data_IF_175762631620
#
_entry.id   IF_175762631620
#
_cell.length_a   1.000
_cell.length_b   1.000
_cell.length_c   1.000
_cell.angle_alpha   90.00
_cell.angle_beta   90.00
_cell.angle_gamma   90.00
#
_symmetry.space_group_name_H-M   'P 1'
#
loop_
_entity.id
_entity.type
_entity.pdbx_description
1 polymer ?
#
# COMPACT_ATOMS: atom_id res chain seq x y z
N UNK A 1 31.97 -20.53 30.97
CA UNK A 1 32.65 -19.25 30.50
C UNK A 1 32.03 -18.54 29.15
N UNK A 2 31.15 -17.34 29.19
CA UNK A 2 30.95 -17.07 27.80
C UNK A 2 31.66 -16.53 27.29
N UNK A 3 32.56 -16.75 26.25
CA UNK A 3 33.07 -15.69 25.75
C UNK A 3 31.97 -15.30 24.58
N UNK A 4 32.28 -13.89 24.32
CA UNK A 4 31.68 -12.80 23.90
C UNK A 4 32.38 -12.57 22.12
N UNK A 5 32.39 -13.20 21.65
CA UNK A 5 32.59 -13.24 20.10
C UNK A 5 32.05 -12.50 19.27
N UNK A 6 32.49 -11.25 19.42
CA UNK A 6 31.91 -10.06 18.59
C UNK A 6 32.84 -10.38 16.75
N UNK A 7 31.46 -9.89 15.59
CA UNK A 7 32.06 -10.19 14.19
C UNK A 7 33.08 -9.02 14.11
N UNK A 8 33.54 -9.04 13.09
CA UNK A 8 34.66 -8.36 12.52
C UNK A 8 33.91 -6.64 11.80
N UNK A 9 34.10 -5.83 12.39
CA UNK A 9 33.14 -4.61 11.57
C UNK A 9 33.74 -4.34 10.43
N UNK A 10 32.33 -4.15 9.42
CA UNK A 10 32.96 -3.93 8.08
C UNK A 10 31.71 -4.76 6.98
N UNK A 11 30.64 -5.47 7.48
CA UNK A 11 30.22 -5.77 6.66
C UNK A 11 28.76 -5.89 6.36
N UNK A 12 27.95 -6.19 4.62
CA UNK A 12 26.90 -5.35 4.43
C UNK A 12 25.59 -6.68 4.91
N UNK A 13 24.35 -5.97 5.06
CA UNK A 13 23.48 -7.04 5.56
C UNK A 13 22.89 -8.20 4.97
N UNK A 14 23.07 -8.17 3.44
CA UNK A 14 22.74 -9.37 3.08
C UNK A 14 23.79 -10.36 3.20
N UNK A 15 25.16 -9.92 2.98
CA UNK A 15 26.48 -10.88 3.37
C UNK A 15 26.22 -11.51 4.93
N UNK A 16 25.70 -10.65 5.52
CA UNK A 16 26.07 -10.98 7.11
C UNK A 16 25.42 -12.22 7.63
N UNK A 17 24.02 -12.97 7.16
CA UNK A 17 23.76 -13.97 7.12
C UNK A 17 24.06 -15.23 6.47
N UNK A 18 24.55 -15.31 5.03
CA UNK A 18 25.36 -16.48 4.54
C UNK A 18 26.93 -16.41 4.77
N UNK A 19 27.35 -15.51 6.14
CA UNK A 19 28.54 -15.30 6.24
C UNK A 19 28.61 -15.82 8.17
N UNK A 20 27.76 -15.72 8.08
CA UNK A 20 26.94 -16.22 9.44
C UNK A 20 27.02 -17.83 9.39
N UNK A 21 26.15 -18.42 8.94
CA UNK A 21 26.28 -19.77 8.30
C UNK A 21 27.73 -20.07 8.00
N UNK A 22 28.50 -20.12 7.09
CA UNK A 22 29.39 -19.97 6.80
C UNK A 22 30.50 -20.21 8.19
N UNK A 23 30.44 -19.10 9.03
CA UNK A 23 31.06 -18.86 10.02
C UNK A 23 31.12 -20.24 11.18
N UNK A 24 29.29 -20.02 11.05
CA UNK A 24 28.79 -20.93 12.19
C UNK A 24 29.70 -22.32 11.81
N UNK A 25 29.71 -23.06 10.45
CA UNK A 25 30.07 -24.17 9.72
C UNK A 25 31.40 -24.33 10.18
N UNK A 26 32.14 -23.27 10.37
CA UNK A 26 33.48 -23.27 10.56
C UNK A 26 33.95 -23.88 11.57
N UNK A 27 33.20 -22.69 12.61
CA UNK A 27 33.53 -22.99 14.32
C UNK A 27 33.47 -24.19 14.57
N UNK A 28 32.10 -24.74 14.00
CA UNK A 28 31.76 -26.33 14.55
C UNK A 28 32.67 -27.21 14.08
N UNK A 29 33.66 -26.84 12.74
CA UNK A 29 34.42 -28.37 11.98
C UNK A 29 35.80 -27.36 12.79
N UNK A 30 35.96 -27.08 13.17
CA UNK A 30 37.61 -26.70 13.38
C UNK A 30 37.04 -27.28 14.85
N UNK A 31 36.53 -26.91 15.67
CA UNK A 31 36.09 -27.68 17.04
C UNK A 31 36.21 -28.83 17.30
N UNK A 32 35.01 -29.38 16.13
CA UNK A 32 35.03 -30.72 16.05
C UNK A 32 36.07 -31.06 15.79
N UNK A 33 37.82 -31.42 14.90
CA UNK A 33 38.57 -31.17 14.39
C UNK A 33 39.64 -31.64 15.51
N UNK A 34 39.75 -30.68 16.68
CA UNK A 34 40.19 -30.27 17.42
C UNK A 34 40.12 -31.40 18.72
N UNK A 35 38.55 -32.03 18.98
CA UNK A 35 38.39 -32.40 19.56
C UNK A 35 38.58 -33.57 19.57
N UNK A 36 38.32 -33.89 18.38
CA UNK A 36 38.89 -35.58 18.07
C UNK A 36 40.36 -35.63 17.60
N UNK A 37 41.23 -34.92 17.92
CA UNK A 37 42.47 -35.10 17.94
C UNK A 37 42.97 -35.14 19.43
N UNK A 38 42.16 -34.01 20.33
CA UNK A 38 42.59 -34.16 21.81
C UNK A 38 41.78 -35.70 22.28
N UNK A 39 40.94 -36.82 22.04
CA UNK A 39 40.52 -37.62 22.24
C UNK A 39 41.44 -38.75 21.89
N UNK A 40 41.87 -38.59 20.40
CA UNK A 40 42.83 -39.77 20.01
C UNK A 40 44.28 -39.73 20.78
N UNK A 41 44.47 -38.39 21.36
CA UNK A 41 46.01 -38.46 21.90
C UNK A 41 45.36 -38.58 23.63
N UNK A 42 44.67 -38.72 23.81
CA UNK A 42 44.22 -38.71 25.24
C UNK A 42 44.54 -40.57 25.49
N UNK A 43 45.23 -41.03 26.39
CA UNK A 43 45.04 -42.75 26.74
C UNK A 43 44.33 -42.99 27.42
N UNK A 44 43.19 -42.34 28.37
CA UNK A 44 41.83 -42.65 28.98
C UNK A 44 40.55 -42.61 28.15
N UNK A 45 40.49 -41.74 26.88
CA UNK A 45 39.49 -41.38 26.49
C UNK A 45 39.23 -43.08 25.37
N UNK A 46 38.47 -43.96 25.03
CA UNK A 46 38.53 -44.76 23.82
C UNK A 46 37.56 -44.30 22.66
N UNK A 47 37.94 -43.90 21.89
CA UNK A 47 37.07 -43.36 20.55
C UNK A 47 35.83 -44.27 19.94
N UNK A 48 36.25 -45.27 19.99
CA UNK A 48 35.43 -46.48 19.75
C UNK A 48 33.87 -46.32 20.59
N UNK A 49 34.06 -45.89 22.20
CA UNK A 49 32.80 -46.03 22.93
C UNK A 49 32.55 -44.81 23.01
N UNK A 50 33.61 -43.61 22.50
CA UNK A 50 32.43 -42.52 22.26
C UNK A 50 31.49 -42.21 21.10
N UNK A 51 31.79 -43.29 20.30
CA UNK A 51 31.47 -43.27 18.85
C UNK A 51 30.20 -43.90 18.67
N UNK A 52 30.05 -44.99 19.45
CA UNK A 52 28.72 -45.90 19.84
C UNK A 52 27.79 -45.57 21.25
N UNK A 53 28.78 -44.68 22.30
CA UNK A 53 27.64 -44.00 23.13
C UNK A 53 27.03 -42.78 22.77
N UNK A 54 27.66 -41.38 22.25
CA UNK A 54 27.49 -40.37 21.89
C UNK A 54 27.99 -40.09 20.54
N UNK A 55 28.07 -40.39 19.49
CA UNK A 55 28.81 -39.73 17.84
C UNK A 55 28.12 -38.64 17.87
N UNK A 56 27.33 -37.75 18.18
CA UNK A 56 26.96 -36.46 18.09
C UNK A 56 28.02 -35.68 18.61
N UNK A 57 28.73 -36.07 19.67
CA UNK A 57 29.37 -35.25 20.83
C UNK A 57 30.79 -34.82 20.30
N UNK A 58 31.05 -35.70 18.94
CA UNK A 58 32.26 -35.55 18.09
C UNK A 58 32.06 -34.77 16.99
N UNK A 59 30.92 -35.26 16.15
CA UNK A 59 30.18 -34.35 14.90
C UNK A 59 29.97 -33.49 15.15
N UNK A 60 28.81 -32.81 16.31
CA UNK A 60 28.53 -31.88 16.26
C UNK A 60 28.64 -31.33 17.68
N UNK A 61 29.97 -30.99 18.07
CA UNK A 61 30.33 -31.03 19.53
C UNK A 61 29.90 -29.74 20.31
N UNK A 62 30.00 -28.74 18.94
CA UNK A 62 29.09 -27.41 20.09
C UNK A 62 27.60 -26.90 19.15
N UNK A 63 26.63 -26.85 19.69
CA UNK A 63 24.77 -27.00 19.29
C UNK A 63 24.89 -25.41 19.90
N UNK A 64 23.80 -24.90 19.55
CA UNK A 64 23.45 -23.60 19.96
C UNK A 64 21.95 -23.84 19.78
N UNK A 65 20.75 -23.83 20.94
CA UNK A 65 19.77 -22.93 21.18
C UNK A 65 18.87 -21.64 20.58
N UNK A 66 18.45 -21.91 19.73
CA UNK A 66 17.68 -20.53 19.52
C UNK A 66 16.47 -20.68 20.27
N UNK A 67 16.63 -19.44 21.48
CA UNK A 67 15.57 -19.07 22.36
C UNK A 67 15.28 -18.04 22.13
N UNK A 68 13.59 -17.99 21.25
CA UNK A 68 13.03 -17.09 20.67
C UNK A 68 12.55 -16.79 22.08
N UNK A 69 13.16 -15.06 22.17
CA UNK A 69 12.67 -14.08 23.38
C UNK A 69 11.17 -13.64 23.22
N UNK A 70 10.92 -13.93 22.23
CA UNK A 70 9.05 -13.27 21.57
C UNK A 70 8.78 -14.32 20.78
N UNK A 71 8.24 -15.64 21.21
CA UNK A 71 7.57 -16.35 20.48
C UNK A 71 6.46 -15.60 19.60
N UNK A 72 6.47 -16.38 17.96
CA UNK A 72 5.50 -16.09 17.22
C UNK A 72 4.01 -17.21 17.89
N UNK A 73 3.39 -16.53 18.55
CA UNK A 73 2.04 -17.36 19.08
C UNK A 73 0.82 -17.16 18.27
N UNK A 74 0.60 -15.80 17.04
CA UNK A 74 -0.50 -15.28 16.76
C UNK A 74 -0.50 -15.54 15.61
N UNK A 75 -0.99 -16.65 14.80
CA UNK A 75 -1.10 -16.17 13.15
C UNK A 75 -1.85 -15.58 12.44
N UNK A 76 -2.66 -15.24 13.39
CA UNK A 76 -3.87 -14.24 13.14
C UNK A 76 -2.60 -12.33 12.83
N UNK A 77 -1.82 -12.73 13.17
CA UNK A 77 -1.31 -11.17 12.69
C UNK A 77 -0.68 -11.29 11.56
N UNK A 78 -0.29 -12.28 10.65
CA UNK A 78 -0.23 -12.14 9.47
C UNK A 78 -0.53 -11.61 8.69
N UNK A 79 -1.93 -12.48 8.77
CA UNK A 79 -2.97 -12.13 8.25
C UNK A 79 -3.26 -10.43 7.91
N UNK A 80 -3.62 -10.07 8.88
CA UNK A 80 -3.43 -8.35 9.11
C UNK A 80 -2.82 -7.47 8.87
N UNK A 81 -1.41 -8.09 9.25
CA UNK A 81 -0.02 -7.10 8.40
C UNK A 81 0.33 -7.51 7.69
N UNK A 82 -0.31 -7.90 6.14
CA UNK A 82 -0.33 -8.29 4.82
C UNK A 82 -1.63 -8.09 4.44
N UNK A 83 -2.03 -9.40 4.31
CA UNK A 83 -3.10 -9.35 3.41
C UNK A 83 -4.28 -8.07 3.55
N UNK A 84 -4.77 -7.72 5.24
CA UNK A 84 -5.44 -6.44 5.80
C UNK A 84 -4.79 -5.12 5.05
N UNK A 85 -3.47 -4.95 4.56
CA UNK A 85 -3.51 -3.72 4.40
C UNK A 85 -3.76 -3.29 2.53
N UNK A 86 -3.88 -4.62 2.15
CA UNK A 86 -4.64 -4.57 1.20
C UNK A 86 -6.06 -4.24 1.00
N UNK A 87 -7.04 -4.54 1.86
CA UNK A 87 -8.28 -4.84 1.90
C UNK A 87 -7.92 -2.72 2.64
N UNK A 88 -7.16 -2.35 3.41
CA UNK A 88 -7.15 -1.08 3.88
C UNK A 88 -7.17 -0.19 2.61
N UNK A 89 -6.32 -0.30 1.70
CA UNK A 89 -5.76 0.38 0.55
C UNK A 89 -7.49 0.46 -0.64
N UNK A 90 -8.03 -0.44 -0.64
CA UNK A 90 -8.70 -1.20 -1.54
C UNK A 90 -10.40 -0.60 -0.86
N UNK A 91 -10.85 -0.17 0.73
CA UNK A 91 -11.45 0.33 1.10
C UNK A 91 -11.31 1.85 1.21
N UNK A 92 -10.14 2.11 1.23
CA UNK A 92 -10.02 3.90 0.82
C UNK A 92 -10.63 4.38 -0.76
N UNK A 93 -10.13 3.22 -1.57
CA UNK A 93 -10.48 3.72 -2.64
C UNK A 93 -12.41 3.62 -3.22
N UNK A 94 -12.85 2.82 -2.31
CA UNK A 94 -14.49 3.12 -2.37
C UNK A 94 -15.00 3.97 -1.63
N UNK A 95 -14.43 4.49 -0.58
CA UNK A 95 -14.71 6.02 0.33
C UNK A 95 -14.44 6.78 -0.85
N UNK A 96 -13.52 7.07 -1.40
CA UNK A 96 -13.15 7.62 -2.42
C UNK A 96 -14.29 7.90 -3.96
N UNK A 97 -14.09 7.34 -3.86
CA UNK A 97 -15.66 6.82 -5.01
C UNK A 97 -16.67 7.67 -4.82
N UNK A 98 -17.43 6.27 -4.01
CA UNK A 98 -18.49 7.04 -2.82
C UNK A 98 -18.72 9.10 -3.16
N UNK A 99 -17.68 9.00 -2.00
CA UNK A 99 -17.89 10.11 -1.99
C UNK A 99 -17.84 11.80 -3.17
N UNK A 100 -16.89 11.02 -3.95
CA UNK A 100 -17.12 11.64 -5.95
C UNK A 100 -18.58 11.07 -6.07
N UNK A 101 -19.05 10.46 -6.21
CA UNK A 101 -20.57 9.88 -6.80
C UNK A 101 -21.29 10.98 -5.85
N UNK A 102 -21.36 10.99 -4.33
CA UNK A 102 -22.06 11.66 -3.99
C UNK A 102 -22.11 12.97 -4.08
N UNK A 103 -21.07 13.60 -4.32
CA UNK A 103 -20.82 14.92 -4.65
C UNK A 103 -21.68 15.52 -6.35
N UNK A 104 -21.39 14.45 -6.94
CA UNK A 104 -21.56 14.59 -8.60
C UNK A 104 -23.12 14.53 -8.67
N UNK A 105 -23.53 13.45 -7.83
CA UNK A 105 -24.99 13.27 -7.61
C UNK A 105 -26.06 14.43 -7.12
N UNK A 106 -25.26 14.99 -6.15
CA UNK A 106 -25.72 16.21 -5.03
C UNK A 106 -25.72 17.75 -6.02
N UNK A 107 -25.08 17.18 -7.07
CA UNK A 107 -24.44 19.12 -7.80
C UNK A 107 -23.46 19.82 -7.00
N UNK A 108 -23.29 19.35 -5.73
CA UNK A 108 -22.33 20.49 -4.85
C UNK A 108 -21.09 21.08 -5.52
N UNK A 109 -20.53 19.92 -6.28
CA UNK A 109 -19.22 20.68 -7.09
C UNK A 109 -19.88 21.84 -8.33
N UNK A 110 -21.13 22.27 -8.28
CA UNK A 110 -20.77 23.22 -9.28
C UNK A 110 -21.73 24.48 -8.41
N UNK A 111 -22.05 23.91 -7.20
CA UNK A 111 -22.94 25.02 -5.96
C UNK A 111 -21.90 25.83 -5.46
N UNK A 112 -20.80 25.38 -4.74
CA UNK A 112 -20.07 25.64 -3.59
C UNK A 112 -18.56 26.10 -4.57
N UNK A 113 -18.61 27.28 -3.73
CA UNK A 113 -16.93 28.32 -3.85
C UNK A 113 -16.03 27.03 -3.46
N UNK A 114 -14.36 27.72 -4.17
CA UNK A 114 -13.80 26.11 -3.98
C UNK A 114 -12.73 26.39 -2.21
N UNK A 115 -12.87 27.00 -1.64
CA UNK A 115 -12.84 26.87 -0.16
C UNK A 115 -14.04 25.87 0.42
N UNK A 116 -14.89 26.35 0.32
CA UNK A 116 -15.70 25.18 1.21
C UNK A 116 -15.99 23.65 0.27
N UNK A 117 -15.71 23.82 -1.00
CA UNK A 117 -15.57 22.18 -1.55
C UNK A 117 -14.47 21.76 -1.08
N UNK A 118 -13.48 22.47 -0.50
CA UNK A 118 -11.94 21.61 0.09
C UNK A 118 -12.47 21.39 1.52
N UNK A 119 -13.27 21.97 2.19
CA UNK A 119 -13.86 21.23 3.35
C UNK A 119 -14.64 20.49 3.61
N UNK A 120 -15.83 20.36 2.21
CA UNK A 120 -16.31 19.20 2.31
C UNK A 120 -15.22 18.09 2.42
N UNK A 121 -14.86 17.91 1.18
CA UNK A 121 -13.51 16.70 0.65
C UNK A 121 -12.85 16.38 1.56
N UNK A 122 -12.11 17.15 2.40
CA UNK A 122 -11.46 16.82 3.60
C UNK A 122 -12.13 16.23 4.89
N UNK A 123 -13.31 17.00 5.11
CA UNK A 123 -14.37 16.78 6.35
C UNK A 123 -15.07 15.22 6.03
N UNK A 124 -15.25 14.96 4.69
CA UNK A 124 -16.04 13.46 4.35
C UNK A 124 -15.18 12.34 4.53
N UNK A 125 -13.96 12.54 3.80
CA UNK A 125 -12.88 11.87 4.00
C UNK A 125 -12.62 11.54 5.14
N UNK A 126 -12.24 12.47 6.40
CA UNK A 126 -11.72 12.38 7.33
C UNK A 126 -12.82 11.64 8.05
N UNK A 127 -14.10 12.06 8.51
CA UNK A 127 -15.34 11.38 8.85
C UNK A 127 -15.42 9.63 8.46
N UNK A 128 -15.47 9.66 7.35
CA UNK A 128 -15.53 8.38 6.46
C UNK A 128 -14.57 7.07 6.42
N UNK A 129 -13.67 7.77 6.85
CA UNK A 129 -12.13 6.91 7.22
C UNK A 129 -12.04 6.58 8.92
N UNK A 130 -12.47 7.76 9.64
CA UNK A 130 -12.66 7.17 11.31
C UNK A 130 -13.34 6.47 11.43
N UNK A 131 -14.43 6.01 11.23
CA UNK A 131 -15.42 4.97 11.28
C UNK A 131 -15.11 3.61 10.81
N UNK A 132 -14.58 4.27 9.52
CA UNK A 132 -14.20 2.96 8.97
C UNK A 132 -12.99 1.69 8.97
N UNK A 133 -12.01 2.70 9.47
CA UNK A 133 -10.88 2.08 10.47
C UNK A 133 -11.53 1.26 11.35
N UNK A 134 -12.46 1.80 12.49
CA UNK A 134 -12.88 1.57 13.56
C UNK A 134 -13.41 0.52 13.19
N UNK A 135 -14.59 -0.24 11.97
CA UNK A 135 -15.29 -1.19 11.93
C UNK A 135 -13.60 -2.79 11.56
N UNK A 136 -13.21 -2.18 10.65
CA UNK A 136 -11.98 -2.71 10.33
C UNK A 136 -10.97 -3.65 11.48
N UNK A 137 -11.38 -2.56 12.28
CA UNK A 137 -9.95 -2.35 13.79
C UNK A 137 -11.17 -3.65 14.23
N UNK A 138 -12.12 -3.76 15.02
CA UNK A 138 -13.23 -4.15 15.57
C UNK A 138 -13.22 -5.75 15.03
N UNK A 139 -13.21 -5.88 13.66
CA UNK A 139 -12.79 -7.21 12.58
C UNK A 139 -12.05 -8.12 13.43
N UNK A 140 -10.52 -7.51 13.49
CA UNK A 140 -9.03 -8.08 14.26
C UNK A 140 -9.11 -8.54 15.37
N UNK A 141 -10.53 -7.66 15.85
CA UNK A 141 -10.55 -8.25 17.55
C UNK A 141 -11.57 -9.44 17.37
N UNK A 142 -12.52 -9.35 16.97
CA UNK A 142 -13.24 -10.22 16.53
C UNK A 142 -12.57 -11.75 16.47
N UNK A 143 -11.27 -11.60 15.15
CA UNK A 143 -10.38 -12.80 15.25
C UNK A 143 -9.85 -12.85 16.23
N UNK A 144 -9.83 -12.43 17.25
CA UNK A 144 -9.13 -12.89 18.56
C UNK A 144 -7.57 -12.31 17.93
N UNK A 145 -7.16 -11.07 17.36
CA UNK A 145 -5.71 -10.99 17.59
C UNK A 145 -5.75 -10.14 19.09
N UNK A 146 -4.57 -10.23 19.63
CA UNK A 146 -4.25 -9.99 20.88
C UNK A 146 -3.24 -8.66 21.49
N UNK A 147 -3.72 -7.60 21.48
CA UNK A 147 -3.13 -6.64 21.42
C UNK A 147 -2.27 -6.22 22.72
N UNK A 148 -2.88 -6.88 23.77
CA UNK A 148 -2.15 -6.71 25.50
C UNK A 148 -0.83 -6.59 25.78
N UNK A 149 0.08 -7.26 24.67
CA UNK A 149 1.23 -7.88 24.83
C UNK A 149 2.29 -6.94 25.39
N UNK A 150 2.26 -5.65 25.06
CA UNK A 150 3.71 -4.55 24.67
C UNK A 150 2.53 -3.54 25.50
N UNK A 151 1.51 -3.08 25.17
CA UNK A 151 0.89 -1.81 25.44
C UNK A 151 -0.36 -2.38 26.43
N UNK A 152 -0.90 -3.61 26.54
CA UNK A 152 -1.42 -3.52 27.55
C UNK A 152 -3.00 -3.07 26.75
N UNK A 153 -4.07 -2.80 27.61
CA UNK A 153 -5.42 -2.47 27.56
C UNK A 153 -5.46 -1.55 26.16
N UNK A 154 -4.50 -0.55 25.96
CA UNK A 154 -4.32 0.68 25.15
C UNK A 154 -3.97 0.19 23.69
N UNK A 155 -3.36 -0.87 23.67
CA UNK A 155 -2.85 -1.67 22.42
C UNK A 155 -3.99 -2.05 21.13
N UNK A 156 -5.38 -2.28 21.33
CA UNK A 156 -6.16 -1.92 20.33
C UNK A 156 -6.41 -0.46 20.25
N UNK A 157 -6.45 0.78 21.18
CA UNK A 157 -6.22 1.96 20.89
C UNK A 157 -5.56 2.30 19.57
N UNK A 158 -4.17 2.40 19.70
CA UNK A 158 -3.30 2.14 19.04
C UNK A 158 -3.05 1.43 17.73
N UNK A 159 -3.58 0.32 17.56
CA UNK A 159 -3.97 -0.77 16.44
C UNK A 159 -5.03 0.46 15.70
N UNK A 160 -6.44 0.75 16.21
CA UNK A 160 -7.03 1.32 15.56
C UNK A 160 -6.60 2.88 14.73
N UNK A 161 -6.24 3.59 15.65
CA UNK A 161 -5.66 4.73 15.29
C UNK A 161 -4.58 4.66 14.11
N UNK A 162 -3.32 3.60 14.48
CA UNK A 162 -2.96 3.42 13.09
C UNK A 162 -3.23 3.04 11.85
N UNK A 163 -4.29 2.44 12.16
CA UNK A 163 -4.97 1.96 10.70
C UNK A 163 -6.22 2.31 9.89
N UNK A 164 -6.44 4.04 11.04
CA UNK A 164 -6.93 5.16 11.15
C UNK A 164 -6.00 6.29 10.04
N UNK A 165 -4.99 6.49 10.26
CA UNK A 165 -3.69 7.74 10.10
C UNK A 165 -3.59 6.43 8.50
N UNK A 166 -3.14 5.34 8.44
CA UNK A 166 -3.27 4.06 7.28
C UNK A 166 -3.54 4.48 6.10
N UNK A 167 -5.17 4.40 6.41
CA UNK A 167 -6.60 4.86 5.59
C UNK A 167 -6.52 6.16 5.27
N UNK A 168 -6.07 7.23 5.79
CA UNK A 168 -6.20 8.67 5.77
C UNK A 168 -4.85 8.91 4.70
N UNK A 169 -3.54 8.51 5.29
CA UNK A 169 -2.49 8.64 4.14
C UNK A 169 -2.91 7.97 2.67
N UNK A 170 -3.13 6.76 2.67
CA UNK A 170 -3.76 6.20 1.14
C UNK A 170 -5.02 7.07 0.88
N UNK A 171 -5.38 6.98 1.23
CA UNK A 171 -7.16 7.36 0.75
C UNK A 171 -7.00 9.08 0.30
N UNK A 172 -6.38 10.03 0.72
CA UNK A 172 -6.28 11.06 0.86
C UNK A 172 -5.75 11.22 -0.35
N UNK A 173 -4.39 10.45 -0.59
CA UNK A 173 -3.65 10.71 -1.60
C UNK A 173 -4.47 10.50 -3.14
N UNK A 174 -5.37 9.28 -3.04
CA UNK A 174 -6.44 8.79 -4.16
C UNK A 174 -7.12 10.01 -3.96
N UNK A 175 -7.79 10.94 -3.18
CA UNK A 175 -9.02 11.54 -3.17
C UNK A 175 -8.13 12.97 -3.52
N UNK A 176 -6.68 13.53 -3.78
CA UNK A 176 -6.59 14.16 -4.24
C UNK A 176 -6.22 14.23 -5.93
N UNK A 177 -6.06 13.15 -5.76
CA UNK A 177 -5.23 12.54 -7.61
C UNK A 177 -6.75 12.35 -8.41
N UNK A 178 -8.12 12.27 -7.72
CA UNK A 178 -9.27 12.29 -8.73
C UNK A 178 -9.27 13.44 -9.15
N UNK A 179 -8.92 14.84 -8.81
CA UNK A 179 -9.19 15.96 -9.35
C UNK A 179 -8.71 16.14 -11.03
N UNK A 180 -7.34 15.67 -10.80
CA UNK A 180 -6.54 15.36 -11.93
C UNK A 180 -7.22 14.40 -13.30
N UNK A 181 -6.97 13.00 -12.75
CA UNK A 181 -6.98 11.73 -13.43
C UNK A 181 -8.87 11.72 -13.98
N UNK A 182 -9.25 12.56 -12.90
CA UNK A 182 -10.66 11.71 -13.47
C UNK A 182 -11.50 10.71 -13.04
N UNK A 183 -12.57 10.65 -12.48
CA UNK A 183 -13.13 8.95 -11.97
C UNK A 183 -12.75 8.18 -12.68
N UNK A 184 -12.48 7.96 -14.31
CA UNK A 184 -12.53 6.70 -15.32
C UNK A 184 -10.59 6.17 -15.23
N UNK A 185 -9.81 6.87 -14.46
CA UNK A 185 -8.63 6.63 -14.58
C UNK A 185 -8.13 6.19 -13.39
N UNK A 186 -8.61 6.49 -12.01
CA UNK A 186 -8.27 6.42 -10.77
C UNK A 186 -8.08 4.99 -11.27
N UNK A 187 -8.89 3.86 -11.37
CA UNK A 187 -8.96 2.45 -11.37
C UNK A 187 -7.68 1.41 -11.38
N UNK A 188 -7.13 2.83 -12.19
CA UNK A 188 -5.85 2.06 -12.74
C UNK A 188 -4.57 2.58 -12.17
N UNK A 189 -4.66 4.27 -11.92
CA UNK A 189 -3.59 4.30 -11.41
C UNK A 189 -3.73 3.64 -9.51
N UNK A 190 -4.69 3.50 -9.12
CA UNK A 190 -4.91 2.29 -7.83
C UNK A 190 -4.38 1.16 -7.83
N UNK A 191 -4.33 0.40 -9.39
CA UNK A 191 -3.34 -0.72 -9.23
C UNK A 191 -1.93 -0.32 -9.20
N UNK A 192 -1.49 0.59 -9.81
CA UNK A 192 -0.02 0.91 -9.59
C UNK A 192 0.04 1.45 -8.01
N UNK A 193 -0.55 2.03 -7.31
CA UNK A 193 -0.65 2.41 -6.16
C UNK A 193 -0.55 1.17 -5.35
N UNK A 194 -1.55 -0.19 -5.15
CA UNK A 194 -1.42 -1.41 -4.32
C UNK A 194 -0.01 -1.60 -4.70
N UNK A 195 0.55 -1.68 -6.17
CA UNK A 195 1.76 -3.17 -6.51
C UNK A 195 3.34 -2.04 -5.51
N UNK A 196 3.08 -0.42 -5.81
CA UNK A 196 3.94 -0.07 -5.14
C UNK A 196 3.90 -0.21 -3.49
N UNK A 197 3.03 -0.12 -3.08
CA UNK A 197 3.05 -0.02 -1.00
C UNK A 197 3.11 -1.76 -0.95
N UNK A 198 2.76 -2.68 -1.49
CA UNK A 198 2.70 -3.76 -1.22
C UNK A 198 4.38 -4.52 -1.37
N UNK A 199 4.42 -4.14 -2.51
CA UNK A 199 5.95 -4.68 -2.89
C UNK A 199 7.27 -4.62 -1.63
N UNK A 200 7.41 -3.83 -0.73
CA UNK A 200 7.89 -3.21 -0.19
C UNK A 200 7.54 -3.98 1.00
N UNK A 201 6.47 -4.68 1.49
CA UNK A 201 6.18 -5.30 2.67
C UNK A 201 6.55 -6.52 3.11
N UNK A 202 6.36 -7.61 1.81
CA UNK A 202 6.37 -8.85 1.61
C UNK A 202 7.57 -9.40 2.20
N UNK A 203 8.75 -8.87 2.15
CA UNK A 203 10.11 -9.48 2.99
C UNK A 203 10.69 -8.19 3.33
N UNK A 204 11.70 -8.45 4.63
CA UNK A 204 12.32 -7.91 5.17
C UNK A 204 13.22 -6.72 4.33
N UNK A 205 12.74 -5.13 4.17
CA UNK A 205 13.60 -4.10 3.33
C UNK A 205 15.08 -4.62 3.58
N UNK A 206 16.36 -5.02 4.57
CA UNK A 206 17.38 -5.52 4.60
C UNK A 206 17.60 -6.45 3.40
N UNK A 207 16.82 -7.50 2.83
CA UNK A 207 17.03 -8.98 1.66
C UNK A 207 16.48 -8.28 0.65
N UNK A 208 15.28 -7.12 0.63
CA UNK A 208 15.06 -6.53 -0.39
C UNK A 208 16.14 -6.47 -1.55
N UNK A 209 15.95 -6.09 -2.90
CA UNK A 209 16.98 -5.38 -3.80
C UNK A 209 17.36 -3.46 -4.06
N UNK A 210 18.44 -3.01 -3.76
CA UNK A 210 18.51 -1.42 -3.60
C UNK A 210 17.29 -0.74 -3.81
N UNK A 211 16.61 -0.93 -4.72
CA UNK A 211 15.34 -0.11 -5.68
C UNK A 211 14.13 -0.42 -4.70
N UNK A 212 13.96 -1.11 -3.52
CA UNK A 212 12.56 -1.23 -2.88
C UNK A 212 13.27 -0.32 -1.30
N UNK A 213 14.16 0.23 -1.56
CA UNK A 213 14.46 1.30 -0.16
C UNK A 213 13.25 2.17 0.09
N UNK A 214 13.14 2.62 -1.11
CA UNK A 214 11.74 3.67 -0.89
C UNK A 214 10.58 3.23 0.02
N UNK A 215 10.51 2.04 0.36
CA UNK A 215 9.59 1.48 1.30
C UNK A 215 9.87 2.06 2.66
N UNK A 216 11.46 2.76 3.14
CA UNK A 216 10.53 3.03 4.70
C UNK A 216 10.18 4.42 4.09
N UNK A 217 9.96 5.01 3.21
CA UNK A 217 8.66 5.93 3.19
C UNK A 217 7.56 5.82 3.09
N UNK A 218 7.07 4.36 2.87
CA UNK A 218 5.45 4.49 2.19
C UNK A 218 4.83 3.92 3.78
N UNK A 219 3.11 4.27 3.38
CA UNK A 219 2.40 4.26 4.72
C UNK A 219 2.71 2.65 5.18
N UNK A 220 2.41 1.98 3.82
CA UNK A 220 2.28 -0.07 3.92
C UNK A 220 3.56 -0.36 5.02
N UNK A 221 4.88 -0.18 4.48
CA UNK A 221 6.04 -0.62 5.39
C UNK A 221 5.69 -0.36 7.11
N UNK A 222 5.30 0.97 7.34
CA UNK A 222 5.15 1.87 8.60
C UNK A 222 3.88 0.89 9.31
N UNK A 223 2.88 0.41 7.99
CA UNK A 223 2.17 -0.02 9.21
C UNK A 223 2.04 -1.40 9.33
N UNK A 224 2.96 -2.17 8.33
CA UNK A 224 3.28 -3.50 8.70
C UNK A 224 4.28 -3.96 10.12
N UNK A 225 4.94 -3.24 10.03
CA UNK A 225 6.15 -3.15 11.15
C UNK A 225 5.70 -2.80 12.45
N UNK A 226 4.51 -1.35 12.61
CA UNK A 226 3.55 -1.26 13.31
C UNK A 226 2.69 -2.24 14.16
N UNK A 227 2.19 -2.96 13.13
CA UNK A 227 0.98 -4.10 13.43
C UNK A 227 1.78 -5.11 13.90
N UNK A 228 3.33 -5.48 13.90
CA UNK A 228 3.84 -6.59 14.34
C UNK A 228 4.60 -5.81 15.51
N UNK A 229 5.04 -4.73 15.75
CA UNK A 229 5.28 -4.34 17.06
C UNK A 229 4.21 -4.10 18.23
N UNK A 230 2.88 -4.02 17.57
CA UNK A 230 1.48 -4.11 18.58
C UNK A 230 1.09 -6.00 18.74
N UNK A 231 1.34 -6.34 17.80
CA UNK A 231 0.93 -8.11 18.10
C UNK A 231 1.95 -8.31 18.98
N UNK A 232 2.91 -8.61 18.48
CA UNK A 232 4.21 -9.80 19.10
C UNK A 232 5.10 -8.81 20.06
N UNK A 233 5.15 -7.42 19.95
CA UNK A 233 6.20 -6.80 21.22
C UNK A 233 7.57 -6.69 20.49
N UNK A 234 7.58 -6.09 19.57
CA UNK A 234 9.06 -6.27 18.70
C UNK A 234 9.64 -4.79 18.95
N UNK A 235 10.50 -4.59 18.64
CA UNK A 235 11.03 -3.03 18.53
C UNK A 235 10.08 -1.75 18.31
N UNK A 236 10.24 -0.94 18.97
CA UNK A 236 9.21 -0.02 19.33
C UNK A 236 10.02 1.18 18.33
N UNK A 237 9.04 0.69 17.11
CA UNK A 237 9.27 2.16 16.00
C UNK A 237 8.08 2.84 15.42
N UNK A 238 7.38 2.46 16.60
CA UNK A 238 5.36 3.39 16.36
C UNK A 238 5.57 4.59 16.50
N UNK A 239 6.53 5.19 17.27
CA UNK A 239 6.36 6.39 17.16
C UNK A 239 6.59 7.39 15.80
N UNK A 240 7.97 6.61 15.15
CA UNK A 240 8.46 6.88 14.28
C UNK A 240 7.68 6.72 13.02
N UNK A 241 6.91 5.15 12.72
CA UNK A 241 5.85 5.15 11.72
C UNK A 241 4.70 6.12 12.18
N UNK A 242 4.14 6.69 12.63
CA UNK A 242 3.20 7.39 12.99
C UNK A 242 3.02 9.09 12.30
N UNK A 243 4.50 9.17 12.84
CA UNK A 243 5.20 10.54 12.11
C UNK A 243 5.26 10.32 11.19
N UNK A 244 5.78 9.41 9.95
CA UNK A 244 5.70 9.05 8.53
C UNK A 244 4.39 9.20 7.93
N UNK A 245 3.12 8.79 8.68
CA UNK A 245 1.97 8.41 8.23
C UNK A 245 0.97 10.11 8.19
N UNK A 246 1.25 10.63 9.10
CA UNK A 246 1.16 12.07 9.41
C UNK A 246 1.72 12.70 8.64
N UNK A 247 2.82 12.75 8.01
CA UNK A 247 3.50 13.40 6.80
C UNK A 247 2.63 13.01 5.51
N UNK A 248 2.30 12.06 5.58
CA UNK A 248 1.86 11.27 4.54
C UNK A 248 0.32 12.66 4.25
N UNK A 249 -0.32 12.46 5.80
CA UNK A 249 -1.60 13.00 5.56
C UNK A 249 -1.68 14.50 5.18
N UNK A 250 -0.24 14.76 6.17
CA UNK A 250 -0.42 16.58 5.90
C UNK A 250 -0.03 16.88 4.22
N UNK A 251 1.23 16.29 3.47
CA UNK A 251 1.34 16.07 2.62
C UNK A 251 -0.22 16.11 1.25
N UNK A 252 -0.60 15.21 1.59
CA UNK A 252 -2.04 15.16 0.83
C UNK A 252 -3.05 16.10 1.09
N UNK A 253 -2.94 16.56 2.07
CA UNK A 253 -4.02 17.71 2.48
C UNK A 253 -3.63 18.80 2.32
N UNK A 254 -2.20 19.20 1.28
CA UNK A 254 -1.86 20.53 1.25
C UNK A 254 -2.13 20.06 -0.48
N UNK A 255 -1.62 19.05 -0.78
CA UNK A 255 -1.76 18.66 -2.31
C UNK A 255 -3.10 19.12 -2.79
N UNK A 256 -4.33 18.23 -1.85
CA UNK A 256 -5.99 18.58 -2.74
C UNK A 256 -6.49 19.86 -2.87
N UNK A 257 -6.02 21.08 -1.94
CA UNK A 257 -6.10 22.18 -2.24
C UNK A 257 -5.23 22.75 -3.66
N UNK A 258 -4.23 22.53 -3.59
CA UNK A 258 -3.11 22.67 -4.77
C UNK A 258 -4.16 22.48 -5.89
N UNK A 259 -4.10 21.28 -6.37
CA UNK A 259 -4.86 20.39 -7.58
C UNK A 259 -6.56 21.21 -7.75
N UNK A 260 -6.82 21.59 -6.98
CA UNK A 260 -8.27 21.99 -6.78
C UNK A 260 -8.06 23.48 -7.54
N UNK A 261 -7.45 24.39 -6.58
CA UNK A 261 -6.93 25.60 -7.49
C UNK A 261 -6.48 25.33 -9.26
N UNK A 262 -5.48 24.49 -9.55
CA UNK A 262 -5.42 24.45 -10.57
C UNK A 262 -6.31 23.69 -11.43
N UNK A 263 -7.53 22.93 -11.10
CA UNK A 263 -8.54 22.30 -12.07
C UNK A 263 -9.38 23.37 -11.89
N UNK A 264 -9.67 24.36 -11.21
CA UNK A 264 -10.55 25.23 -10.99
C UNK A 264 -10.28 26.47 -11.87
N UNK A 265 -8.75 27.04 -12.09
CA UNK A 265 -8.22 27.87 -13.64
C UNK A 265 -8.33 27.54 -14.85
N UNK A 266 -8.22 26.26 -14.88
CA UNK A 266 -8.04 25.27 -16.12
C UNK A 266 -10.00 24.91 -16.50
N UNK A 267 -10.96 24.94 -15.89
CA UNK A 267 -12.23 24.86 -16.17
C UNK A 267 -12.82 26.41 -16.31
N UNK A 268 -12.47 27.20 -15.40
CA UNK A 268 -12.50 28.66 -15.94
C UNK A 268 -12.12 29.32 -17.67
N UNK A 269 -11.16 28.99 -17.70
CA UNK A 269 -10.74 29.00 -18.68
C UNK A 269 -11.17 28.62 -19.85
N UNK A 270 -11.60 26.74 -19.51
CA UNK A 270 -12.36 26.22 -20.83
C UNK A 270 -13.98 27.17 -20.71
N UNK A 271 -14.71 27.48 -19.86
CA UNK A 271 -15.64 28.14 -19.99
C UNK A 271 -15.94 29.31 -20.51
N UNK A 272 -14.84 30.03 -20.25
CA UNK A 272 -15.05 31.67 -20.92
C UNK A 272 -14.73 31.45 -22.51
N UNK A 273 -14.05 30.57 -23.36
CA UNK A 273 -13.98 29.99 -24.14
C UNK A 273 -15.50 29.36 -25.44
N UNK A 274 -16.07 28.47 -24.08
CA UNK A 274 -17.38 28.28 -24.22
C UNK A 274 -18.53 29.21 -24.57
N UNK A 275 -18.30 30.36 -23.85
CA UNK A 275 -19.26 31.45 -23.94
C UNK A 275 -18.86 32.83 -25.02
N UNK A 276 -17.78 32.48 -24.99
CA UNK A 276 -17.28 33.36 -26.80
C UNK A 276 -17.41 32.61 -27.83
N UNK A 277 -17.30 31.15 -27.95
CA UNK A 277 -18.06 30.59 -28.90
C UNK A 277 -19.31 30.36 -29.25
N UNK A 278 -20.40 30.00 -27.89
CA UNK A 278 -21.65 30.58 -28.15
C UNK A 278 -22.22 31.90 -28.37
N UNK A 279 -21.79 33.31 -28.36
CA UNK A 279 -21.93 34.76 -28.88
C UNK A 279 -21.14 34.81 -30.51
N UNK A 280 -20.66 33.61 -30.41
CA UNK A 280 -20.03 33.93 -32.32
C UNK A 280 -18.82 34.78 -31.85
N UNK A 281 -18.00 34.71 -30.78
CA UNK A 281 -16.73 35.95 -31.01
C UNK A 281 -15.67 35.21 -31.29
N UNK A 282 -14.54 35.87 -31.57
CA UNK A 282 -13.34 34.72 -32.18
C UNK A 282 -12.96 34.57 -30.52
N UNK A 283 -12.03 33.73 -30.46
CA UNK A 283 -11.55 33.60 -29.06
C UNK A 283 -10.36 33.69 -29.00
N UNK A 284 -10.29 35.13 -28.59
CA UNK A 284 -8.72 35.37 -28.37
C UNK A 284 -7.88 35.30 -27.05
N UNK A 285 -6.91 35.42 -26.69
CA UNK A 285 -6.35 35.63 -25.32
C UNK A 285 -6.38 36.50 -24.58
N UNK A 286 -7.17 37.64 -25.17
CA UNK A 286 -6.93 39.09 -24.34
C UNK A 286 -8.61 38.95 -23.68
N UNK A 287 -9.83 38.24 -24.37
CA UNK A 287 -10.90 38.12 -24.32
C UNK A 287 -11.00 37.13 -23.17
N UNK A 288 -10.14 35.87 -23.20
CA UNK A 288 -10.40 35.06 -22.04
C UNK A 288 -9.57 35.50 -21.04
N UNK A 289 -8.90 36.08 -20.94
CA UNK A 289 -8.45 36.76 -19.51
C UNK A 289 -9.77 38.15 -19.59
N UNK A 290 -9.76 38.83 -19.91
CA UNK A 290 -10.99 40.18 -19.76
C UNK A 290 -12.07 38.98 -18.58
N UNK A 291 -12.70 37.59 -19.16
CA UNK A 291 -13.67 37.23 -18.30
C UNK A 291 -13.34 36.59 -17.75
N UNK A 292 -11.90 35.96 -17.30
CA UNK A 292 -11.68 35.12 -16.01
C UNK A 292 -11.65 36.72 -15.09
N UNK A 293 -10.94 37.35 -15.36
CA UNK A 293 -10.38 38.73 -14.29
C UNK A 293 -12.13 38.98 -13.75
N UNK A 294 -13.26 39.42 -15.05
CA UNK A 294 -14.29 39.93 -14.47
C UNK A 294 -14.95 38.87 -13.68
N UNK A 295 -14.83 37.11 -13.49
CA UNK A 295 -15.29 36.72 -12.56
C UNK A 295 -13.86 36.18 -11.35
N UNK A 296 -13.41 37.15 -11.37
CA UNK A 296 -11.98 36.70 -10.13
C UNK A 296 -11.17 35.82 -10.19
N UNK A 297 -10.96 35.14 -11.26
CA UNK A 297 -10.17 34.27 -11.14
C UNK A 297 -8.36 34.54 -11.99
N UNK A 298 -7.83 34.54 -11.30
CA UNK A 298 -6.70 34.86 -11.73
C UNK A 298 -5.89 33.41 -12.78
N UNK A 299 -6.07 33.78 -14.00
CA UNK A 299 -5.49 33.12 -14.95
C UNK A 299 -4.04 33.38 -15.56
N UNK A 300 -3.18 32.57 -15.56
CA UNK A 300 -1.79 32.78 -16.32
C UNK A 300 -2.15 32.94 -17.56
N UNK A 301 -1.47 34.11 -18.60
CA UNK A 301 -1.66 34.43 -19.98
C UNK A 301 -1.21 33.70 -20.81
N UNK A 302 -0.26 32.13 -20.30
CA UNK A 302 0.03 31.03 -20.66
C UNK A 302 -0.84 30.38 -21.61
N UNK A 303 -1.76 30.20 -20.36
CA UNK A 303 -2.97 28.49 -20.65
C UNK A 303 -3.85 29.68 -21.28
N UNK A 304 -4.21 30.84 -21.28
CA UNK A 304 -5.01 31.69 -22.62
C UNK A 304 -4.99 32.00 -23.91
N UNK A 305 -3.38 31.60 -23.99
CA UNK A 305 -2.80 31.61 -25.32
C UNK A 305 -2.47 30.43 -25.92
N UNK A 306 -2.50 29.04 -24.96
CA UNK A 306 -2.29 28.15 -25.47
C UNK A 306 -3.61 27.82 -25.81
N UNK A 307 -4.62 27.85 -25.33
CA UNK A 307 -6.10 27.46 -25.56
C UNK A 307 -6.14 28.02 -26.69
N UNK A 308 -6.34 29.17 -27.11
CA UNK A 308 -6.62 30.37 -28.18
C UNK A 308 -6.03 29.52 -29.46
N UNK A 309 -4.76 28.79 -29.26
CA UNK A 309 -4.52 28.12 -30.19
C UNK A 309 -4.67 26.94 -30.32
N UNK A 310 -5.34 26.34 -29.80
CA UNK A 310 -5.44 24.89 -29.46
C UNK A 310 -6.88 24.84 -29.88
N UNK A 311 -7.81 26.20 -30.01
CA UNK A 311 -9.08 26.20 -30.79
C UNK A 311 -9.19 26.69 -31.67
N UNK A 312 -7.90 27.60 -32.64
CA UNK A 312 -7.87 27.79 -33.31
C UNK A 312 -8.05 26.74 -34.93
N UNK A 313 -9.33 26.98 -35.60
CA UNK A 313 -9.69 26.81 -36.72
C UNK A 313 -10.29 24.98 -36.08
N UNK A 314 -10.89 24.99 -35.32
CA UNK A 314 -11.41 23.88 -34.63
C UNK A 314 -13.27 24.39 -34.08
N UNK A 315 -14.64 23.57 -34.60
CA UNK A 315 -15.63 24.05 -34.49
C UNK A 315 -15.79 23.53 -33.11
N UNK A 316 -15.91 24.02 -32.16
CA UNK A 316 -16.24 23.94 -30.66
C UNK A 316 -17.37 23.04 -30.25
N UNK A 317 -18.88 23.46 -31.03
CA UNK A 317 -19.71 23.06 -31.17
C UNK A 317 -19.63 21.31 -31.70
N UNK A 318 -18.96 21.28 -32.44
CA UNK A 318 -18.68 19.64 -33.19
C UNK A 318 -18.40 19.17 -32.38
N UNK A 319 -17.17 19.31 -31.87
CA UNK A 319 -16.23 18.63 -30.57
C UNK A 319 -16.95 17.85 -29.20
N UNK A 320 -18.17 19.13 -28.88
CA UNK A 320 -19.04 18.60 -27.87
C UNK A 320 -19.97 18.04 -28.47
N UNK A 321 -20.35 17.90 -29.61
CA UNK A 321 -21.44 16.48 -29.98
C UNK A 321 -20.63 15.34 -30.20
N UNK A 322 -19.61 15.04 -30.11
CA UNK A 322 -18.39 14.11 -30.55
C UNK A 322 -18.07 13.29 -28.69
N UNK A 323 -18.56 13.80 -27.78
CA UNK A 323 -17.76 13.92 -26.52
C UNK A 323 -18.54 13.02 -25.68
N UNK A 324 -19.88 12.12 -26.59
CA UNK A 324 -20.75 11.38 -25.74
C UNK A 324 -20.67 10.06 -25.47
N UNK A 325 -19.07 9.62 -26.74
CA UNK A 325 -19.50 8.27 -26.79
C UNK A 325 -18.10 7.00 -26.18
N UNK A 326 -18.05 8.10 -24.57
CA UNK A 326 -17.03 6.94 -23.81
C UNK A 326 -17.42 7.41 -22.33
N UNK A 327 -18.39 7.47 -21.56
CA UNK A 327 -18.73 8.36 -20.74
C UNK A 327 -19.93 7.78 -19.92
N UNK A 328 -20.16 6.51 -19.34
CA UNK A 328 -20.94 5.10 -19.12
C UNK A 328 -20.73 4.34 -18.69
N UNK A 329 -20.14 4.28 -17.41
CA UNK A 329 -20.14 2.79 -16.83
C UNK A 329 -20.79 3.15 -15.64
N UNK A 330 -21.98 2.36 -15.47
CA UNK A 330 -22.86 2.20 -13.85
C UNK A 330 -21.57 1.55 -13.06
N UNK A 331 -22.05 2.02 -11.81
CA UNK A 331 -21.17 1.61 -11.08
C UNK A 331 -21.73 -0.15 -10.60
N UNK A 332 -20.83 -1.05 -11.13
CA UNK A 332 -21.80 -2.39 -11.47
C UNK A 332 -20.78 -2.90 -9.62
N UNK A 333 -21.21 -3.66 -9.07
CA UNK A 333 -21.21 -4.34 -7.94
C UNK A 333 -19.45 -5.11 -7.30
N UNK A 334 -19.11 -5.02 -6.54
CA UNK A 334 -18.04 -4.90 -6.45
C UNK A 334 -17.35 -6.82 -7.06
N UNK A 335 -16.38 -6.83 -7.39
CA UNK A 335 -15.72 -8.43 -7.56
C UNK A 335 -15.38 -8.75 -6.19
N UNK A 336 -16.00 -9.85 -5.72
CA UNK A 336 -15.46 -10.42 -4.72
C UNK A 336 -13.27 -10.57 -5.06
N UNK A 337 -12.82 -10.26 -3.76
CA UNK A 337 -11.39 -9.87 -3.79
C UNK A 337 -11.17 -10.99 -3.10
N UNK A 338 -10.58 -12.23 -4.29
CA UNK A 338 -10.09 -13.31 -3.63
C UNK A 338 -8.15 -13.08 -3.86
N UNK A 339 -8.10 -12.60 -2.89
CA UNK A 339 -6.64 -12.33 -2.41
C UNK A 339 -6.01 -13.43 -1.25
N UNK A 340 -5.24 -14.63 -1.19
CA UNK A 340 -4.78 -15.56 -0.99
C UNK A 340 -3.99 -16.69 -1.40
N UNK A 341 -2.43 -16.51 -1.59
CA UNK A 341 -1.95 -17.86 -1.95
C UNK A 341 -0.54 -17.35 -2.50
N UNK A 342 0.61 -16.95 -1.74
CA UNK A 342 1.75 -17.00 -2.14
C UNK A 342 2.47 -18.51 -2.21
N UNK A 343 2.82 -19.02 -3.19
CA UNK A 343 3.75 -19.85 -4.01
C UNK A 343 4.34 -20.67 -5.28
N UNK A 344 4.55 -20.54 -6.14
CA UNK A 344 5.78 -21.20 -6.72
C UNK A 344 6.07 -20.34 -8.03
N UNK A 345 7.37 -21.03 -8.45
CA UNK A 345 8.01 -20.51 -9.50
C UNK A 345 7.90 -21.27 -10.71
N UNK A 346 7.47 -21.28 -11.76
CA UNK A 346 8.29 -21.88 -12.70
C UNK A 346 7.50 -21.88 -14.19
N UNK A 347 8.42 -21.12 -15.51
CA UNK A 347 8.03 -20.71 -16.30
C UNK A 347 7.67 -22.11 -17.86
N UNK A 348 7.28 -22.05 -19.15
CA UNK A 348 6.35 -21.19 -19.36
C UNK A 348 5.50 -22.17 -20.12
N UNK A 349 4.39 -22.31 -20.10
CA UNK A 349 3.15 -22.90 -21.76
C UNK A 349 3.36 -21.79 -23.06
N UNK A 350 3.93 -22.42 -23.89
CA UNK A 350 3.11 -21.88 -25.45
C UNK A 350 1.53 -22.48 -25.28
N UNK A 351 0.93 -21.86 -26.22
CA UNK A 351 -0.24 -22.64 -27.30
C UNK A 351 -0.56 -24.18 -27.01
N UNK A 352 -1.93 -24.45 -27.19
CA UNK A 352 -2.77 -23.96 -28.56
C UNK A 352 -4.32 -24.27 -28.02
N UNK A 353 -5.23 -24.02 -28.49
CA UNK A 353 -6.53 -24.34 -29.55
C UNK A 353 -7.45 -24.83 -28.12
N UNK A 354 -8.73 -24.14 -28.27
CA UNK A 354 -9.84 -24.43 -29.00
C UNK A 354 -10.46 -25.53 -28.75
N UNK A 355 -12.39 -26.05 -28.62
CA UNK A 355 -12.84 -25.41 -28.91
C UNK A 355 -14.24 -25.26 -28.12
N UNK A 356 -15.22 -24.62 -28.56
CA UNK A 356 -17.04 -25.11 -28.18
C UNK A 356 -17.65 -26.27 -28.06
N UNK A 357 -18.69 -25.95 -27.00
CA UNK A 357 -19.76 -26.87 -26.95
C UNK A 357 -20.54 -25.77 -26.17
N UNK A 358 -21.67 -25.48 -26.77
CA UNK A 358 -23.19 -24.51 -26.75
C UNK A 358 -24.08 -25.70 -25.77
N UNK A 359 -25.09 -25.17 -24.93
CA UNK A 359 -26.14 -25.74 -24.69
C UNK A 359 -26.08 -27.27 -24.17
N UNK A 360 -26.66 -27.44 -22.21
CA UNK A 360 -28.21 -27.89 -21.74
C UNK A 360 -28.05 -27.31 -20.46
N UNK A 361 -29.91 -26.88 -20.53
CA UNK A 361 -30.81 -26.46 -19.65
C UNK A 361 -30.74 -27.64 -18.77
N UNK A 362 -31.28 -27.04 -17.74
CA UNK A 362 -32.14 -27.77 -16.22
C UNK A 362 -31.93 -28.80 -16.03
N UNK A 363 -31.85 -28.49 -14.20
CA UNK A 363 -32.65 -29.67 -13.00
C UNK A 363 -31.26 -30.59 -12.85
N UNK A 364 -30.70 -30.05 -11.57
CA UNK A 364 -30.60 -31.16 -10.29
C UNK A 364 -29.87 -30.60 -9.23
N UNK A 365 -31.36 -29.80 -8.87
CA UNK A 365 -31.08 -29.36 -7.17
C UNK A 365 -31.18 -30.40 -6.38
N UNK A 366 -30.00 -30.54 -5.54
CA UNK A 366 -30.10 -31.37 -4.25
C UNK A 366 -29.33 -30.29 -3.40
N UNK A 367 -30.09 -30.00 -2.17
CA UNK A 367 -28.66 -29.25 -0.88
C UNK A 367 -27.78 -30.18 -0.61
N UNK A 368 -26.71 -29.22 -0.06
CA UNK A 368 -25.37 -29.69 0.62
C UNK A 368 -25.56 -28.89 1.95
N UNK A 369 -26.31 -29.22 2.72
CA UNK A 369 -26.57 -29.45 4.29
C UNK A 369 -26.61 -30.44 4.92
N UNK A 370 -25.61 -31.70 4.57
CA UNK A 370 -24.93 -32.65 5.41
C UNK A 370 -23.20 -32.42 5.63
#
# INVERSE_FOLDING_TARGET
MAQKLSPPTGWRPATRMLTAILFDLWIKLDFALQLAARVTSSPDLNLTSFLSTSPQTIINPISYTIVNLIPFNQPVASAVAFVGLIYCLILSFFVVMVAYGAREASGVNRILGLKSLIIVRLTTSFLGYFFLSLFYSLLSLAFKLDFTRRYGHSGFFLFWMLNYFGMLSVGLALESLITIFTATWIPYFQMLWIIANVSVCVFPIEILPGIFHYGYATPFYNLSISIRSIAFGTKNTLGASFGILILWVAISSMTLPLLQWFATTELAATYAALILADDGIEITSDKILALTNAAGVELEPIWASLLAKALEGKNVKELLSNVGSGGGAPAAGAPAAAAGGAAAAEAPKEEEKEEEKEESDDDMGFGLFD
#
